data_IF_945336983114
#
_entry.id   IF_945336983114
#
_cell.length_a   1.000
_cell.length_b   1.000
_cell.length_c   1.000
_cell.angle_alpha   90.00
_cell.angle_beta   90.00
_cell.angle_gamma   90.00
#
_symmetry.space_group_name_H-M   'P 1'
#
loop_
_entity.id
_entity.type
_entity.pdbx_description
1 polymer ?
2 non-polymer ?
#
# COMPACT_ATOMS: atom_id res chain seq x y z
N UNK A 1 6.86 10.22 10.47
CA UNK A 1 8.28 9.83 10.37
C UNK A 1 8.49 9.08 9.07
N UNK A 2 9.75 8.94 8.68
CA UNK A 2 10.11 8.21 7.47
C UNK A 2 10.59 6.81 7.84
N UNK A 3 10.07 6.32 8.95
CA UNK A 3 10.38 5.00 9.46
C UNK A 3 9.74 3.97 8.55
N UNK A 4 10.58 3.08 7.98
CA UNK A 4 10.14 2.00 7.09
C UNK A 4 8.89 1.32 7.63
N UNK A 5 7.99 1.02 6.73
CA UNK A 5 6.69 0.52 7.08
C UNK A 5 6.70 -0.97 7.14
N UNK A 6 5.81 -1.48 7.91
CA UNK A 6 5.66 -2.87 8.09
C UNK A 6 4.39 -3.36 7.37
N UNK A 7 4.12 -4.63 7.50
CA UNK A 7 2.93 -5.26 6.98
C UNK A 7 1.67 -4.54 7.52
N UNK A 8 1.66 -4.29 8.83
CA UNK A 8 0.52 -3.64 9.49
C UNK A 8 0.32 -2.23 9.00
N UNK A 9 1.40 -1.50 8.68
CA UNK A 9 1.27 -0.11 8.17
C UNK A 9 0.54 -0.13 6.86
N UNK A 10 0.90 -1.07 6.04
CA UNK A 10 0.29 -1.28 4.75
C UNK A 10 -1.17 -1.68 4.95
N UNK A 11 -1.39 -2.62 5.86
CA UNK A 11 -2.72 -3.08 6.26
C UNK A 11 -3.64 -1.90 6.60
N UNK A 12 -3.15 -1.02 7.47
CA UNK A 12 -3.90 0.17 7.93
C UNK A 12 -4.40 0.96 6.74
N UNK A 13 -3.50 1.21 5.80
CA UNK A 13 -3.82 1.98 4.61
C UNK A 13 -4.81 1.22 3.73
N UNK A 14 -4.62 -0.08 3.62
CA UNK A 14 -5.51 -0.94 2.82
C UNK A 14 -6.91 -1.06 3.42
N UNK A 15 -7.06 -0.74 4.68
CA UNK A 15 -8.39 -0.68 5.30
C UNK A 15 -9.03 0.66 4.92
N UNK A 16 -8.28 1.71 5.17
CA UNK A 16 -8.71 3.08 4.89
C UNK A 16 -9.06 3.32 3.42
N UNK A 17 -8.31 2.72 2.52
CA UNK A 17 -8.54 2.93 1.10
C UNK A 17 -9.69 2.06 0.59
N UNK A 18 -10.02 1.02 1.33
CA UNK A 18 -11.08 0.09 0.94
C UNK A 18 -12.43 0.73 1.18
N UNK A 19 -12.62 1.30 2.34
CA UNK A 19 -13.84 1.97 2.63
C UNK A 19 -14.10 2.09 4.10
N UNK A 20 -15.07 1.36 4.56
CA UNK A 20 -15.49 1.39 5.95
C UNK A 20 -16.24 0.09 6.26
N UNK A 21 -15.99 -0.46 7.44
CA UNK A 21 -16.62 -1.70 7.91
C UNK A 21 -16.32 -2.83 6.91
N UNK A 22 -15.05 -3.03 6.68
CA UNK A 22 -14.58 -3.93 5.67
C UNK A 22 -14.57 -5.34 6.17
N UNK A 23 -15.58 -6.06 5.77
CA UNK A 23 -15.71 -7.44 6.12
C UNK A 23 -14.85 -8.27 5.24
N UNK A 24 -13.62 -8.36 5.61
CA UNK A 24 -12.63 -9.11 4.91
C UNK A 24 -11.57 -9.57 5.94
N UNK A 25 -10.52 -10.16 5.46
CA UNK A 25 -9.43 -10.61 6.29
C UNK A 25 -8.15 -10.20 5.62
N UNK A 26 -7.58 -9.15 6.09
CA UNK A 26 -6.44 -8.57 5.48
C UNK A 26 -5.41 -8.19 6.55
N UNK A 27 -4.65 -9.16 6.97
CA UNK A 27 -3.59 -8.97 7.93
C UNK A 27 -2.68 -10.19 7.84
N UNK A 28 -1.78 -10.36 8.81
CA UNK A 28 -0.88 -11.49 8.79
C UNK A 28 0.19 -11.30 7.75
N UNK A 29 0.05 -11.98 6.65
CA UNK A 29 0.93 -11.83 5.53
C UNK A 29 0.12 -11.89 4.26
N UNK A 30 -0.51 -10.80 3.97
CA UNK A 30 -1.34 -10.65 2.78
C UNK A 30 -0.51 -10.22 1.57
N UNK A 31 0.79 -10.12 1.76
CA UNK A 31 1.73 -9.65 0.77
C UNK A 31 1.67 -10.35 -0.59
N UNK A 32 1.23 -11.60 -0.62
CA UNK A 32 1.14 -12.35 -1.87
C UNK A 32 -0.26 -12.39 -2.45
N UNK A 33 -1.20 -11.74 -1.80
CA UNK A 33 -2.55 -11.70 -2.31
C UNK A 33 -2.67 -10.59 -3.33
N UNK A 34 -3.13 -10.91 -4.51
CA UNK A 34 -3.22 -9.92 -5.56
C UNK A 34 -4.33 -8.94 -5.26
N UNK A 35 -4.07 -7.67 -5.54
CA UNK A 35 -5.04 -6.59 -5.32
C UNK A 35 -6.42 -6.92 -5.88
N UNK A 36 -6.45 -7.47 -7.08
CA UNK A 36 -7.69 -7.87 -7.76
C UNK A 36 -8.54 -8.81 -6.90
N UNK A 37 -7.90 -9.61 -6.07
CA UNK A 37 -8.60 -10.60 -5.30
C UNK A 37 -9.15 -9.97 -4.04
N UNK A 38 -8.44 -8.99 -3.52
CA UNK A 38 -8.80 -8.35 -2.25
C UNK A 38 -9.63 -7.09 -2.47
N UNK A 39 -10.31 -7.02 -3.60
CA UNK A 39 -11.22 -5.93 -3.88
C UNK A 39 -10.53 -4.63 -4.26
N UNK A 40 -9.30 -4.73 -4.70
CA UNK A 40 -8.57 -3.57 -5.12
C UNK A 40 -8.42 -3.52 -6.61
N UNK A 41 -9.17 -2.64 -7.20
CA UNK A 41 -9.16 -2.41 -8.62
C UNK A 41 -7.83 -1.79 -9.02
N UNK A 42 -7.60 -0.54 -8.57
CA UNK A 42 -6.32 0.20 -8.72
C UNK A 42 -6.45 1.64 -8.27
N UNK A 43 -7.62 2.19 -8.37
CA UNK A 43 -7.85 3.54 -7.91
C UNK A 43 -7.74 3.61 -6.39
N UNK A 44 -8.37 2.68 -5.71
CA UNK A 44 -8.25 2.55 -4.25
C UNK A 44 -6.81 2.17 -3.88
N UNK A 45 -6.15 1.48 -4.79
CA UNK A 45 -4.76 1.08 -4.63
C UNK A 45 -3.88 2.36 -4.63
N UNK A 46 -4.20 3.30 -5.52
CA UNK A 46 -3.51 4.58 -5.57
C UNK A 46 -3.82 5.39 -4.34
N UNK A 47 -5.05 5.27 -3.88
CA UNK A 47 -5.53 5.91 -2.65
C UNK A 47 -4.64 5.50 -1.48
N UNK A 48 -4.27 4.23 -1.43
CA UNK A 48 -3.39 3.68 -0.41
C UNK A 48 -2.04 4.40 -0.48
N UNK A 49 -1.42 4.36 -1.66
CA UNK A 49 -0.14 4.98 -1.90
C UNK A 49 -0.18 6.48 -1.57
N UNK A 50 -1.21 7.17 -2.05
CA UNK A 50 -1.38 8.61 -1.85
C UNK A 50 -1.45 8.98 -0.37
N UNK A 51 -2.15 8.17 0.40
CA UNK A 51 -2.25 8.41 1.83
C UNK A 51 -0.92 8.22 2.52
N UNK A 52 -0.20 7.21 2.10
CA UNK A 52 1.12 6.94 2.65
C UNK A 52 2.11 8.05 2.23
N UNK A 53 1.89 8.62 1.03
CA UNK A 53 2.71 9.71 0.52
C UNK A 53 2.71 10.90 1.45
N UNK A 54 1.55 11.46 1.70
CA UNK A 54 1.41 12.62 2.54
C UNK A 54 1.82 12.35 3.99
N UNK A 55 1.41 11.20 4.50
CA UNK A 55 1.70 10.80 5.86
C UNK A 55 3.20 10.55 6.13
N UNK A 56 3.84 9.76 5.31
CA UNK A 56 5.22 9.36 5.58
C UNK A 56 6.26 10.15 4.78
N UNK A 57 5.80 10.98 3.87
CA UNK A 57 6.73 11.81 3.10
C UNK A 57 7.26 11.12 1.85
N UNK A 58 6.49 10.22 1.29
CA UNK A 58 6.90 9.49 0.09
C UNK A 58 6.16 10.02 -1.12
N UNK A 59 6.47 9.50 -2.28
CA UNK A 59 5.71 9.80 -3.44
C UNK A 59 5.68 8.56 -4.31
N UNK A 60 4.51 8.25 -4.86
CA UNK A 60 4.33 7.05 -5.65
C UNK A 60 3.72 7.42 -7.00
N UNK A 61 4.43 7.13 -8.10
CA UNK A 61 3.94 7.40 -9.45
C UNK A 61 2.69 6.60 -9.80
N UNK A 62 1.82 7.26 -10.54
CA UNK A 62 0.49 6.77 -10.94
C UNK A 62 0.52 5.40 -11.63
N UNK A 63 1.36 5.29 -12.63
CA UNK A 63 1.41 4.09 -13.48
C UNK A 63 2.03 2.92 -12.76
N UNK A 64 2.77 3.22 -11.73
CA UNK A 64 3.42 2.21 -10.90
C UNK A 64 2.39 1.60 -9.97
N UNK A 65 1.60 2.46 -9.35
CA UNK A 65 0.53 2.03 -8.48
C UNK A 65 -0.44 1.14 -9.26
N UNK A 66 -0.74 1.53 -10.47
CA UNK A 66 -1.62 0.73 -11.31
C UNK A 66 -0.84 -0.28 -12.13
N UNK A 67 0.16 -0.88 -11.51
CA UNK A 67 1.03 -1.87 -12.17
C UNK A 67 1.35 -3.02 -11.22
N UNK A 68 1.48 -2.69 -9.95
CA UNK A 68 1.85 -3.66 -8.94
C UNK A 68 0.71 -4.63 -8.66
N UNK A 69 1.06 -5.89 -8.53
CA UNK A 69 0.09 -6.97 -8.42
C UNK A 69 -0.23 -7.25 -6.98
N UNK A 70 0.80 -7.30 -6.19
CA UNK A 70 0.71 -7.68 -4.83
C UNK A 70 1.11 -6.52 -3.89
N UNK A 71 0.54 -6.48 -2.66
CA UNK A 71 0.81 -5.42 -1.68
C UNK A 71 2.29 -5.35 -1.31
N UNK A 72 2.98 -6.49 -1.44
CA UNK A 72 4.41 -6.60 -1.19
C UNK A 72 5.16 -5.50 -1.95
N UNK A 73 4.84 -5.42 -3.23
CA UNK A 73 5.45 -4.50 -4.17
C UNK A 73 5.13 -3.06 -3.81
N UNK A 74 3.89 -2.83 -3.41
CA UNK A 74 3.44 -1.48 -3.07
C UNK A 74 4.15 -1.03 -1.79
N UNK A 75 4.26 -1.94 -0.82
CA UNK A 75 4.99 -1.68 0.42
C UNK A 75 6.44 -1.34 0.12
N UNK A 76 7.02 -2.07 -0.82
CA UNK A 76 8.42 -1.89 -1.20
C UNK A 76 8.63 -0.56 -1.91
N UNK A 77 7.61 -0.11 -2.64
CA UNK A 77 7.62 1.20 -3.30
C UNK A 77 7.72 2.30 -2.24
N UNK A 78 6.91 2.14 -1.19
CA UNK A 78 6.89 3.07 -0.08
C UNK A 78 8.22 3.03 0.64
N UNK A 79 8.63 1.85 1.06
CA UNK A 79 9.89 1.66 1.80
C UNK A 79 11.11 2.12 1.02
N UNK A 80 11.09 1.91 -0.28
CA UNK A 80 12.17 2.39 -1.12
C UNK A 80 12.26 3.90 -1.07
N UNK A 81 11.09 4.54 -1.10
CA UNK A 81 11.00 5.98 -1.03
C UNK A 81 11.38 6.48 0.37
N UNK A 82 10.98 5.73 1.38
CA UNK A 82 11.32 6.03 2.77
C UNK A 82 12.81 5.98 2.99
N UNK A 83 13.47 5.02 2.38
CA UNK A 83 14.92 4.91 2.47
C UNK A 83 15.60 6.13 1.82
N UNK A 84 14.95 6.68 0.81
CA UNK A 84 15.46 7.88 0.13
C UNK A 84 15.08 9.13 0.91
N UNK A 85 14.06 9.01 1.75
CA UNK A 85 13.55 10.11 2.54
C UNK A 85 14.16 10.11 3.93
N UNK A 86 15.09 9.21 4.15
CA UNK A 86 15.76 9.09 5.41
C UNK A 86 16.96 10.00 5.40
#
# INVERSE_FOLDING_TARGET
MATLLTTDDLRRALVESAGETDGTDLSGDFLDLRFEDIGYDSLALMETAARLESRYGVSIPDDVAGRVDTPRELLDLINGALAEAA
#
